data_IF_665313246294
#
_entry.id   IF_665313246294
#
_cell.length_a   1.000
_cell.length_b   1.000
_cell.length_c   1.000
_cell.angle_alpha   90.00
_cell.angle_beta   90.00
_cell.angle_gamma   90.00
#
_symmetry.space_group_name_H-M   'P 1'
#
loop_
_entity.id
_entity.type
_entity.pdbx_description
1 polymer ?
#
# COMPACT_ATOMS: atom_id res chain seq x y z
N UNK A 1 20.26 -46.51 11.74
CA UNK A 1 18.69 -46.09 10.55
C UNK A 1 18.42 -44.95 11.25
N UNK A 2 18.45 -44.05 12.60
CA UNK A 2 17.94 -42.84 12.78
C UNK A 2 19.10 -42.35 12.33
N UNK A 3 20.04 -41.93 12.82
CA UNK A 3 21.45 -41.48 12.21
C UNK A 3 21.13 -40.80 10.37
N UNK A 4 20.72 -42.44 9.77
CA UNK A 4 21.25 -42.01 8.08
C UNK A 4 19.84 -41.21 8.11
N UNK A 5 18.63 -41.15 8.70
CA UNK A 5 17.26 -40.13 8.53
C UNK A 5 17.69 -39.09 9.02
N UNK A 6 18.36 -38.63 9.98
CA UNK A 6 19.10 -37.36 10.57
C UNK A 6 19.61 -36.86 9.08
N UNK A 7 20.43 -37.63 8.27
CA UNK A 7 21.72 -37.35 7.54
C UNK A 7 20.82 -36.86 6.11
N UNK A 8 19.73 -37.96 5.88
CA UNK A 8 18.94 -37.57 4.55
C UNK A 8 18.14 -36.45 4.99
N UNK A 9 17.66 -36.13 5.79
CA UNK A 9 16.67 -34.68 5.72
C UNK A 9 17.81 -33.65 6.16
N UNK A 10 18.84 -33.72 6.44
CA UNK A 10 19.99 -32.84 6.43
C UNK A 10 20.30 -32.51 4.92
N UNK A 11 20.62 -33.21 4.07
CA UNK A 11 20.60 -32.79 2.69
C UNK A 11 19.82 -32.75 1.52
N UNK A 12 18.51 -32.72 2.26
CA UNK A 12 17.34 -32.60 1.59
C UNK A 12 17.47 -30.75 2.23
N UNK A 13 17.71 -30.28 2.93
CA UNK A 13 17.61 -29.19 3.91
C UNK A 13 18.23 -28.13 2.63
N UNK A 14 19.43 -28.90 2.63
CA UNK A 14 20.45 -28.53 2.07
C UNK A 14 20.38 -28.05 0.89
N UNK A 15 19.71 -28.64 0.15
CA UNK A 15 19.82 -28.99 -1.46
C UNK A 15 18.74 -27.96 -1.89
N UNK A 16 17.52 -28.28 -0.87
CA UNK A 16 16.58 -26.94 -0.79
C UNK A 16 16.87 -25.58 -0.40
N UNK A 17 17.51 -25.52 0.30
CA UNK A 17 18.58 -24.20 0.47
C UNK A 17 18.95 -23.53 -0.49
N UNK A 18 19.81 -24.32 -1.06
CA UNK A 18 20.79 -23.88 -2.11
C UNK A 18 20.30 -23.55 -3.37
N UNK A 19 19.43 -24.02 -3.70
CA UNK A 19 18.03 -23.90 -5.06
C UNK A 19 17.78 -22.70 -4.72
N UNK A 20 17.25 -22.43 -3.35
CA UNK A 20 16.21 -21.14 -3.13
C UNK A 20 17.07 -19.93 -3.22
N UNK A 21 18.39 -20.07 -2.49
CA UNK A 21 19.54 -18.90 -2.80
C UNK A 21 19.62 -18.50 -4.08
N UNK A 22 20.01 -19.49 -4.96
CA UNK A 22 20.08 -19.42 -5.73
C UNK A 22 19.79 -19.06 -6.88
N UNK A 23 18.24 -19.10 -6.68
CA UNK A 23 17.27 -18.96 -7.64
C UNK A 23 17.01 -17.11 -7.39
N UNK A 24 17.08 -17.17 -6.23
CA UNK A 24 16.89 -14.99 -5.48
C UNK A 24 18.19 -14.45 -6.08
N UNK A 25 19.52 -15.13 -6.39
CA UNK A 25 20.57 -14.63 -6.63
C UNK A 25 20.20 -14.35 -8.09
N UNK A 26 20.18 -15.31 -9.07
CA UNK A 26 20.14 -15.13 -10.72
C UNK A 26 18.64 -14.52 -10.74
N UNK A 27 17.63 -14.25 -10.32
CA UNK A 27 16.47 -13.17 -10.41
C UNK A 27 17.19 -11.66 -10.20
N UNK A 28 17.93 -11.57 -8.83
CA UNK A 28 18.24 -10.29 -8.34
C UNK A 28 19.65 -9.65 -9.11
N UNK A 29 20.28 -11.11 -9.58
CA UNK A 29 21.47 -10.66 -10.78
C UNK A 29 20.46 -9.83 -12.54
N UNK A 30 19.62 -11.09 -12.36
CA UNK A 30 19.04 -10.50 -13.80
C UNK A 30 18.44 -9.15 -13.96
N UNK A 31 17.58 -8.99 -13.20
CA UNK A 31 17.10 -8.03 -12.52
C UNK A 31 18.07 -6.41 -13.06
N UNK A 32 19.20 -6.29 -13.02
CA UNK A 32 20.53 -5.26 -13.20
C UNK A 32 20.59 -4.95 -14.35
N UNK A 33 20.19 -6.38 -15.03
CA UNK A 33 20.73 -6.53 -17.04
C UNK A 33 19.13 -5.82 -17.45
N UNK A 34 18.01 -6.22 -17.10
CA UNK A 34 16.97 -5.00 -17.06
C UNK A 34 16.82 -3.72 -17.29
N UNK A 35 16.65 -3.03 -18.55
CA UNK A 35 16.65 -1.81 -18.61
C UNK A 35 15.02 -1.55 -18.28
N UNK A 36 14.81 -0.80 -16.99
CA UNK A 36 13.30 0.16 -16.73
C UNK A 36 12.82 0.78 -17.72
N UNK A 37 11.79 -0.02 -18.44
CA UNK A 37 10.79 0.22 -19.45
C UNK A 37 10.20 1.86 -19.08
N UNK A 38 10.94 3.13 -20.01
CA UNK A 38 10.31 4.19 -19.80
C UNK A 38 9.33 4.31 -20.50
N UNK A 39 8.19 5.15 -19.57
CA UNK A 39 6.73 5.25 -20.33
C UNK A 39 7.38 6.71 -21.05
N UNK A 40 6.35 6.84 -22.27
CA UNK A 40 6.08 7.82 -22.49
C UNK A 40 5.74 8.87 -21.47
N UNK A 41 5.75 10.34 -21.47
CA UNK A 41 4.91 11.29 -21.03
C UNK A 41 3.51 11.26 -21.50
N UNK A 42 3.02 11.66 -20.46
CA UNK A 42 1.52 11.66 -21.30
C UNK A 42 1.09 13.34 -20.72
N UNK A 43 0.16 13.77 -22.03
CA UNK A 43 -0.45 15.14 -21.36
C UNK A 43 -1.85 15.14 -21.39
N UNK A 44 -2.22 13.50 -20.77
CA UNK A 44 -3.75 13.56 -20.70
C UNK A 44 -3.81 13.26 -19.13
N UNK A 45 -4.77 14.27 -18.27
CA UNK A 45 -4.51 14.40 -16.59
C UNK A 45 -5.66 13.21 -16.47
N UNK A 46 -5.29 12.65 -15.64
CA UNK A 46 -6.78 11.64 -14.79
C UNK A 46 -6.97 11.82 -13.83
N UNK A 47 -8.37 11.74 -13.48
CA UNK A 47 -8.48 11.92 -11.81
C UNK A 47 -8.43 10.59 -11.09
N UNK A 48 -7.59 10.58 -9.98
CA UNK A 48 -7.30 8.93 -8.87
C UNK A 48 -8.00 9.29 -7.31
N UNK A 49 -8.40 8.92 -7.03
CA UNK A 49 -8.86 8.51 -5.48
C UNK A 49 -7.97 7.77 -5.15
N UNK A 50 -7.09 8.30 -3.64
CA UNK A 50 -6.36 7.18 -2.99
C UNK A 50 -6.91 6.93 -1.76
N UNK A 51 -7.16 5.84 -1.38
CA UNK A 51 -7.52 5.25 -0.41
C UNK A 51 -6.40 4.18 0.41
N UNK A 52 -6.95 4.96 1.98
CA UNK A 52 -5.69 4.18 2.92
C UNK A 52 -6.43 3.82 4.13
N UNK A 53 -6.53 2.88 4.07
CA UNK A 53 -7.21 1.96 4.69
C UNK A 53 -6.11 2.02 5.96
N UNK A 54 -6.43 2.50 7.47
CA UNK A 54 -5.94 2.71 8.57
C UNK A 54 -6.10 2.28 9.72
N UNK A 55 -6.06 0.74 10.72
CA UNK A 55 -6.38 -0.09 11.28
C UNK A 55 -5.29 -0.10 12.72
N UNK A 56 -5.74 0.96 13.33
CA UNK A 56 -4.97 1.32 15.00
C UNK A 56 -3.20 1.98 14.65
N UNK A 57 -3.21 2.54 13.06
CA UNK A 57 -2.00 2.93 12.47
C UNK A 57 -1.81 4.72 13.40
N UNK A 58 -2.51 5.35 14.31
CA UNK A 58 -2.41 6.36 14.96
C UNK A 58 -0.53 7.05 14.76
N UNK A 59 0.13 6.26 14.87
CA UNK A 59 1.19 7.16 15.19
C UNK A 59 1.94 7.57 13.69
N UNK A 60 1.49 6.98 12.46
CA UNK A 60 1.93 6.86 11.41
C UNK A 60 1.12 7.42 10.35
N UNK A 61 0.35 7.40 10.48
CA UNK A 61 -1.07 8.04 9.14
C UNK A 61 -0.59 9.27 9.04
N UNK A 62 -0.49 10.01 9.70
CA UNK A 62 -0.02 12.08 9.53
C UNK A 62 0.85 11.83 8.65
N UNK A 63 2.07 11.58 9.13
CA UNK A 63 3.08 10.64 7.97
C UNK A 63 2.73 10.51 6.50
N UNK A 64 1.69 9.43 6.37
CA UNK A 64 0.77 9.12 5.12
C UNK A 64 0.40 10.34 4.57
N UNK A 65 -0.80 10.56 5.05
CA UNK A 65 -1.35 11.71 4.93
C UNK A 65 -0.30 13.31 3.64
N UNK A 66 0.09 13.59 5.05
CA UNK A 66 0.68 14.82 4.96
C UNK A 66 1.87 14.10 3.68
N UNK A 67 2.39 13.15 3.32
CA UNK A 67 3.19 12.39 2.09
C UNK A 67 2.22 12.73 0.65
N UNK A 68 0.78 12.15 0.73
CA UNK A 68 0.07 12.33 -0.41
C UNK A 68 -0.68 13.52 -0.49
N UNK A 69 -0.85 14.72 0.55
CA UNK A 69 -1.24 16.36 0.18
C UNK A 69 0.17 16.82 -0.69
N UNK A 70 1.41 16.68 -0.53
CA UNK A 70 2.30 17.44 -0.98
C UNK A 70 3.15 16.83 -2.52
N UNK A 71 1.81 15.87 -3.04
CA UNK A 71 2.01 15.75 -4.50
C UNK A 71 2.33 17.43 -5.44
N UNK A 72 2.88 16.84 -6.72
CA UNK A 72 2.88 18.28 -7.50
C UNK A 72 1.87 17.84 -8.43
N UNK A 73 1.22 16.53 -8.65
CA UNK A 73 0.08 16.35 -9.40
C UNK A 73 -1.20 17.66 -8.79
N UNK A 74 -1.91 18.29 -9.93
CA UNK A 74 -2.94 19.12 -9.42
C UNK A 74 -4.22 18.66 -8.87
N UNK A 75 -4.08 19.50 -7.58
CA UNK A 75 -4.86 18.92 -6.32
C UNK A 75 -6.37 19.13 -7.01
N UNK A 76 -6.83 19.41 -7.68
CA UNK A 76 -8.09 19.12 -8.13
C UNK A 76 -8.10 17.84 -8.73
N UNK A 77 -7.18 17.29 -9.45
CA UNK A 77 -7.44 16.14 -9.83
C UNK A 77 -7.02 14.70 -9.39
N UNK A 78 -7.02 15.22 -7.53
CA UNK A 78 -7.00 13.79 -6.69
C UNK A 78 -7.84 13.77 -5.89
N UNK A 79 -8.17 13.15 -4.96
CA UNK A 79 -9.05 12.82 -3.48
C UNK A 79 -8.26 12.21 -2.92
N UNK A 80 -7.98 12.05 -1.76
CA UNK A 80 -7.41 10.79 -0.23
C UNK A 80 -8.73 10.95 0.23
N UNK A 81 -8.89 9.70 1.20
CA UNK A 81 -10.14 8.92 1.48
C UNK A 81 -8.99 7.91 2.53
N UNK A 82 -9.22 8.63 4.14
CA UNK A 82 -8.53 7.54 5.26
C UNK A 82 -9.53 6.83 5.76
N UNK A 83 -9.97 5.26 5.43
CA UNK A 83 -10.77 4.91 6.51
C UNK A 83 -10.05 4.08 7.74
N UNK A 84 -10.25 4.97 8.56
CA UNK A 84 -9.81 4.98 10.02
C UNK A 84 -10.85 3.80 10.91
N UNK A 85 -9.84 2.95 10.91
CA UNK A 85 -10.95 1.76 11.44
C UNK A 85 -9.78 0.94 12.96
N UNK A 86 -11.12 1.53 14.62
CA UNK A 86 -10.54 1.69 15.28
C UNK A 86 -8.93 2.59 15.81
N UNK A 87 -8.88 4.06 14.99
CA UNK A 87 -8.16 4.90 15.58
C UNK A 87 -8.95 5.67 16.73
N UNK A 88 -7.53 6.60 17.48
CA UNK A 88 -8.01 7.32 18.27
C UNK A 88 -9.10 8.43 18.22
N UNK A 89 -10.11 8.85 19.44
CA UNK A 89 -10.71 10.03 18.26
C UNK A 89 -10.14 11.11 18.22
N UNK A 90 -9.04 11.41 19.03
CA UNK A 90 -7.85 12.38 19.04
C UNK A 90 -7.12 12.69 17.47
N UNK A 91 -7.00 11.71 16.79
CA UNK A 91 -6.12 11.20 15.62
C UNK A 91 -7.31 11.82 14.83
N UNK A 92 -8.13 11.27 14.92
CA UNK A 92 -9.68 11.37 13.76
C UNK A 92 -10.13 12.89 13.93
N UNK A 93 -10.00 13.39 15.24
CA UNK A 93 -10.25 15.10 15.31
C UNK A 93 -8.87 15.99 14.08
N UNK A 94 -8.12 15.19 14.48
CA UNK A 94 -7.11 16.15 13.78
C UNK A 94 -7.02 15.27 12.32
N UNK A 95 -7.07 14.57 11.91
CA UNK A 95 -7.17 14.01 10.19
C UNK A 95 -8.72 14.90 9.45
N UNK A 96 -9.18 15.13 10.42
CA UNK A 96 -10.87 16.12 9.80
C UNK A 96 -10.20 17.49 9.17
N UNK A 97 -9.43 17.92 10.33
CA UNK A 97 -8.73 19.40 9.50
C UNK A 97 -7.81 19.68 8.08
N UNK A 98 -7.88 18.10 8.02
CA UNK A 98 -6.79 18.06 6.78
C UNK A 98 -7.93 18.17 5.71
N UNK A 99 -7.26 17.97 4.27
CA UNK A 99 -8.08 18.35 2.61
C UNK A 99 -8.22 16.88 2.28
N UNK A 100 -8.86 15.88 3.12
CA UNK A 100 -9.18 14.60 3.18
C UNK A 100 -10.55 14.35 3.46
N UNK A 101 -11.51 13.12 2.86
CA UNK A 101 -12.13 11.93 3.43
C UNK A 101 -11.71 11.36 4.83
N UNK A 102 -12.82 11.41 5.37
CA UNK A 102 -12.53 10.18 6.70
C UNK A 102 -13.56 9.56 6.57
N UNK A 103 -13.67 8.24 6.74
CA UNK A 103 -14.86 7.05 6.69
C UNK A 103 -14.22 6.34 8.29
N UNK A 104 -15.01 6.32 9.54
CA UNK A 104 -14.56 5.92 10.47
C UNK A 104 -15.48 4.88 10.65
N UNK A 105 -14.91 3.54 10.84
CA UNK A 105 -15.57 2.30 10.88
C UNK A 105 -14.96 1.68 13.00
N UNK A 106 -16.49 1.56 13.13
CA UNK A 106 -16.28 1.12 14.20
C UNK A 106 -17.02 -0.48 14.37
N UNK A 107 -16.65 -1.07 13.99
CA UNK A 107 -17.05 -2.10 13.47
C UNK A 107 -16.25 -3.26 14.58
N UNK A 108 -17.31 -4.22 15.02
CA UNK A 108 -16.31 -6.26 16.52
C UNK A 108 -15.28 -6.21 15.43
N UNK A 109 -15.76 -6.70 13.77
CA UNK A 109 -14.55 -7.39 12.92
C UNK A 109 -14.24 -6.39 11.92
N UNK A 110 -13.05 -6.25 11.77
CA UNK A 110 -12.40 -5.56 11.01
C UNK A 110 -11.62 -6.41 10.36
N UNK A 111 -11.59 -6.17 8.88
CA UNK A 111 -10.43 -6.45 7.83
C UNK A 111 -10.38 -5.27 6.97
N UNK A 112 -8.84 -5.44 6.51
CA UNK A 112 -8.45 -4.67 5.19
C UNK A 112 -9.38 -4.42 3.82
N UNK A 113 -10.12 -5.67 3.81
CA UNK A 113 -10.97 -5.92 2.10
C UNK A 113 -12.22 -5.15 2.45
N UNK A 114 -12.71 -5.32 4.30
CA UNK A 114 -13.78 -5.05 4.35
C UNK A 114 -14.38 -3.09 3.96
N UNK A 115 -12.69 -2.56 4.99
CA UNK A 115 -12.46 -1.71 4.59
C UNK A 115 -12.93 -0.87 3.24
N UNK A 116 -12.01 -1.28 2.34
CA UNK A 116 -11.96 -1.16 1.36
C UNK A 116 -13.24 -1.24 0.48
N UNK A 117 -13.86 -1.85 1.04
CA UNK A 117 -14.95 -2.31 0.07
C UNK A 117 -16.37 -1.28 0.28
N UNK A 118 -16.43 -0.62 1.85
CA UNK A 118 -17.15 0.38 2.49
C UNK A 118 -16.86 1.63 1.46
N UNK A 119 -15.25 1.67 1.38
CA UNK A 119 -14.68 2.86 1.08
C UNK A 119 -15.09 2.83 -0.70
N UNK A 120 -15.21 1.73 -1.48
CA UNK A 120 -15.22 1.67 -2.97
C UNK A 120 -16.74 1.79 -2.89
N UNK A 121 -17.75 1.58 -2.16
CA UNK A 121 -19.06 1.79 -2.11
C UNK A 121 -19.61 3.72 -2.28
N UNK A 122 -18.47 4.49 -1.18
CA UNK A 122 -19.17 5.29 -1.25
C UNK A 122 -18.28 5.87 -2.63
N UNK A 123 -17.69 5.39 -3.59
CA UNK A 123 -16.88 6.18 -4.67
C UNK A 123 -17.68 6.36 -5.56
N UNK A 124 -18.14 4.94 -5.89
CA UNK A 124 -18.75 4.23 -7.06
C UNK A 124 -19.53 4.80 -8.01
N UNK A 125 -20.06 6.31 -7.53
CA UNK A 125 -20.32 7.00 -8.75
C UNK A 125 -19.95 8.61 -8.78
N UNK A 126 -18.81 8.22 -8.34
CA UNK A 126 -17.28 9.51 -8.57
C UNK A 126 -17.14 9.00 -10.30
N UNK A 127 -16.36 10.81 -10.76
CA UNK A 127 -16.07 10.48 -12.05
C UNK A 127 -13.89 9.87 -11.96
N UNK A 128 -13.58 9.12 -10.99
CA UNK A 128 -12.58 8.98 -10.90
C UNK A 128 -12.16 7.89 -12.42
N UNK A 129 -10.86 8.34 -12.82
CA UNK A 129 -10.13 6.78 -13.76
C UNK A 129 -9.08 5.81 -13.27
N UNK A 130 -8.84 6.45 -11.85
CA UNK A 130 -7.72 5.48 -11.45
C UNK A 130 -8.23 5.43 -9.52
N UNK A 131 -7.91 4.13 -9.05
CA UNK A 131 -8.26 4.00 -7.78
C UNK A 131 -6.42 3.48 -7.38
N UNK A 132 -6.16 4.30 -6.35
CA UNK A 132 -4.49 3.90 -5.51
C UNK A 132 -5.27 3.32 -3.78
N UNK A 133 -4.30 2.64 -3.70
CA UNK A 133 -4.77 2.00 -2.47
C UNK A 133 -3.25 1.58 -1.91
N UNK A 134 -3.16 2.57 -0.84
CA UNK A 134 -1.80 2.98 -0.30
C UNK A 134 -2.01 2.32 1.19
N UNK A 135 -0.96 1.98 2.19
CA UNK A 135 -0.65 1.45 3.11
C UNK A 135 -0.31 2.83 4.43
N UNK A 136 -1.27 2.59 5.15
CA UNK A 136 -0.70 3.84 6.09
C UNK A 136 0.65 4.48 6.65
N UNK A 137 1.62 3.16 6.36
CA UNK A 137 2.54 3.13 7.39
C UNK A 137 3.75 3.51 5.85
N UNK A 138 3.21 3.65 4.81
CA UNK A 138 4.00 4.33 3.39
C UNK A 138 4.07 5.46 3.17
N UNK A 139 4.94 6.30 2.69
CA UNK A 139 4.78 7.35 2.35
C UNK A 139 5.65 7.31 0.34
N UNK A 140 5.02 8.21 -0.33
CA UNK A 140 4.87 8.25 -1.89
C UNK A 140 6.04 9.72 -1.86
N UNK A 141 6.66 9.48 -2.85
CA UNK A 141 7.18 10.48 -3.40
C UNK A 141 6.70 11.84 -4.50
N UNK A 142 6.48 13.62 -3.87
CA UNK A 142 5.94 14.11 -4.66
C UNK A 142 5.56 13.99 -6.20
N UNK A 143 6.59 13.16 -6.92
CA UNK A 143 6.07 12.96 -7.81
C UNK A 143 5.41 11.66 -8.17
N UNK A 144 4.71 11.08 -7.29
CA UNK A 144 4.62 9.57 -7.20
C UNK A 144 3.11 9.43 -8.58
N UNK A 145 1.99 10.53 -8.67
CA UNK A 145 0.79 10.63 -9.24
C UNK A 145 1.71 11.17 -11.10
#
# INVERSE_FOLDING_TARGET
MLSEIIHIMEYTLYIYLSVSVGYIVLFSAASHFFKQKKYPATTVRQRFIILVPAYKEDAVIHACVTSVLRQTYPAELYDLIVISDHMRSETNASLRKERIGLIELHEKESSKAKALRIAAETITDQPYDYVLILDADNLISPCYL
#
